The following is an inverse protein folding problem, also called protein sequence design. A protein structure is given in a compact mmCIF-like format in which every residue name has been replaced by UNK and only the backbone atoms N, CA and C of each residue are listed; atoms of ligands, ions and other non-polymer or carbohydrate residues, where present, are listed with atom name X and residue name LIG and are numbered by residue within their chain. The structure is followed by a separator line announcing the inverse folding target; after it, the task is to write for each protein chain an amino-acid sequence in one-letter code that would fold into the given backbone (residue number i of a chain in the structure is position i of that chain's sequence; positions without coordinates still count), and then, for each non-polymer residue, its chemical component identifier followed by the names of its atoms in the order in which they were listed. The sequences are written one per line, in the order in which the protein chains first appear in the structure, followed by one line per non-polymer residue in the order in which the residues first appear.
data_IF_131367243201
#
_entry.id   IF_131367243201
#
_cell.length_a   1.000
_cell.length_b   1.000
_cell.length_c   1.000
_cell.angle_alpha   90.00
_cell.angle_beta   90.00
_cell.angle_gamma   90.00
#
_symmetry.space_group_name_H-M   'P 1'
#
loop_
_entity.id
_entity.type
_entity.pdbx_description
1 polymer ?
#
# COMPACT_ATOMS: atom_id res chain seq x y z
N UNK A 1 38.51 -13.20 -25.12
CA UNK A 1 37.66 -11.83 -25.06
C UNK A 1 36.42 -11.78 -24.29
N UNK A 2 37.16 -10.61 -23.54
CA UNK A 2 36.09 -10.56 -22.01
C UNK A 2 34.86 -9.59 -22.73
N UNK A 3 33.89 -10.00 -22.39
CA UNK A 3 32.62 -9.53 -23.06
C UNK A 3 32.14 -8.77 -21.69
N UNK A 4 31.92 -7.68 -21.45
CA UNK A 4 31.60 -6.54 -20.27
C UNK A 4 30.33 -6.43 -20.21
N UNK A 5 29.27 -6.36 -21.67
CA UNK A 5 27.77 -6.53 -20.84
C UNK A 5 27.41 -7.66 -20.05
N UNK A 6 27.77 -8.60 -19.96
CA UNK A 6 27.24 -10.32 -18.66
C UNK A 6 26.91 -9.83 -17.17
N UNK A 7 27.94 -8.84 -16.70
CA UNK A 7 27.70 -8.27 -15.14
C UNK A 7 27.33 -7.28 -15.29
N UNK A 8 26.17 -6.29 -15.35
CA UNK A 8 25.06 -5.62 -15.37
C UNK A 8 23.95 -5.66 -15.95
N UNK A 9 23.01 -7.11 -15.46
CA UNK A 9 21.44 -7.18 -15.43
C UNK A 9 21.56 -7.48 -14.00
N UNK A 10 21.36 -6.48 -13.24
CA UNK A 10 20.97 -6.61 -11.77
C UNK A 10 19.64 -7.17 -12.52
N UNK A 11 19.25 -8.45 -11.59
CA UNK A 11 18.72 -9.51 -11.69
C UNK A 11 17.18 -8.60 -10.87
N UNK A 12 16.93 -7.82 -11.53
CA UNK A 12 15.36 -7.09 -10.99
C UNK A 12 14.75 -8.34 -10.50
N UNK A 13 14.63 -8.48 -9.07
CA UNK A 13 14.06 -10.12 -8.31
C UNK A 13 12.39 -9.36 -8.34
N UNK A 14 11.56 -10.16 -9.70
CA UNK A 14 9.87 -9.50 -9.71
C UNK A 14 9.04 -10.46 -8.10
N UNK A 15 9.18 -9.87 -7.47
CA UNK A 15 8.36 -10.14 -6.53
C UNK A 15 6.88 -11.19 -6.64
N UNK A 16 7.18 -12.18 -6.32
CA UNK A 16 5.84 -12.87 -6.51
C UNK A 16 4.72 -12.94 -5.69
N UNK A 17 4.94 -11.78 -5.25
CA UNK A 17 3.83 -11.52 -3.93
C UNK A 17 3.15 -10.06 -4.64
N UNK A 18 1.59 -9.75 -3.85
CA UNK A 18 1.17 -8.53 -4.43
C UNK A 18 2.16 -7.74 -3.25
N UNK A 19 1.63 -6.31 -3.73
CA UNK A 19 2.39 -4.83 -3.34
C UNK A 19 1.57 -5.01 -2.23
N UNK A 20 2.15 -4.80 -1.06
CA UNK A 20 1.17 -3.90 0.37
C UNK A 20 1.34 -2.89 0.34
N UNK A 21 0.20 -2.49 0.64
CA UNK A 21 0.27 -0.55 0.68
C UNK A 21 -0.80 -0.39 1.96
N UNK A 22 -0.32 0.93 2.45
CA UNK A 22 -1.03 1.95 3.26
C UNK A 22 -1.35 2.77 2.37
N UNK A 23 -3.33 3.33 2.53
CA UNK A 23 -3.95 4.18 2.28
C UNK A 23 -3.58 5.81 3.31
N UNK A 24 -2.78 6.67 2.89
CA UNK A 24 -2.51 7.91 3.42
C UNK A 24 -3.53 9.02 3.23
N UNK A 25 -4.59 9.38 3.56
CA UNK A 25 -5.84 9.87 3.06
C UNK A 25 -6.48 9.70 2.01
N UNK A 26 -7.94 9.12 2.95
CA UNK A 26 -8.85 8.12 2.25
C UNK A 26 -9.68 9.05 1.78
N UNK A 27 -9.40 9.75 0.43
CA UNK A 27 -10.63 10.88 -0.12
C UNK A 27 -10.84 9.90 -1.82
N UNK A 28 -11.34 10.55 -2.51
CA UNK A 28 -11.74 9.57 -4.24
C UNK A 28 -10.68 9.62 -4.51
N UNK A 29 -9.60 10.34 -5.15
CA UNK A 29 -8.64 9.59 -5.55
C UNK A 29 -7.75 8.45 -5.15
N UNK A 30 -7.56 8.45 -4.04
CA UNK A 30 -7.00 7.34 -2.85
C UNK A 30 -7.87 6.13 -3.15
N UNK A 31 -9.53 5.82 -2.88
CA UNK A 31 -10.23 4.97 -3.38
C UNK A 31 -9.80 4.63 -4.63
N UNK A 32 -9.80 5.46 -5.76
CA UNK A 32 -9.82 5.01 -7.39
C UNK A 32 -8.62 4.47 -7.35
N UNK A 33 -7.28 4.62 -6.55
CA UNK A 33 -6.25 3.53 -7.25
C UNK A 33 -6.00 2.88 -6.24
N UNK A 34 -6.61 2.79 -5.01
CA UNK A 34 -6.40 1.19 -4.42
C UNK A 34 -7.85 0.63 -4.55
N UNK A 35 -8.99 0.85 -5.75
CA UNK A 35 -9.65 -0.34 -6.19
C UNK A 35 -8.50 -1.48 -7.00
N UNK A 36 -7.41 -1.37 -7.72
CA UNK A 36 -6.78 -2.30 -7.81
C UNK A 36 -5.78 -3.32 -7.21
N UNK A 37 -6.30 -3.32 -5.90
CA UNK A 37 -6.59 -4.31 -4.57
C UNK A 37 -7.64 -4.99 -4.63
N UNK A 38 -8.69 -4.99 -5.54
CA UNK A 38 -10.10 -5.66 -5.55
C UNK A 38 -9.82 -6.07 -6.67
N UNK A 39 -9.81 -5.18 -7.94
CA UNK A 39 -9.90 -5.70 -9.67
C UNK A 39 -8.42 -6.91 -9.87
N UNK A 40 -7.57 -6.61 -8.97
CA UNK A 40 -6.29 -7.56 -9.39
C UNK A 40 -5.60 -7.78 -7.74
N UNK A 41 -5.77 -8.96 -7.01
CA UNK A 41 -5.21 -8.94 -5.85
C UNK A 41 -4.08 -9.53 -5.86
N UNK A 42 -3.08 -10.08 -6.98
CA UNK A 42 -2.17 -10.67 -6.84
C UNK A 42 -0.91 -9.44 -7.50
N UNK A 43 -1.84 -8.70 -7.43
CA UNK A 43 -0.58 -7.06 -7.89
C UNK A 43 -0.56 -6.14 -6.67
N UNK A 44 -1.87 -6.34 -5.81
CA UNK A 44 -1.78 -5.19 -4.59
C UNK A 44 -2.71 -5.60 -3.68
N UNK A 45 -2.36 -5.33 -2.21
CA UNK A 45 -3.07 -5.40 -1.19
C UNK A 45 -3.14 -4.27 -0.42
N UNK A 46 -4.67 -3.43 0.12
CA UNK A 46 -4.36 -2.42 0.78
C UNK A 46 -4.48 -3.50 2.08
N UNK A 47 -3.39 -2.81 3.02
CA UNK A 47 -3.09 -3.22 4.29
C UNK A 47 -3.48 -2.76 5.74
N UNK A 48 -3.86 -1.12 5.59
CA UNK A 48 -4.49 -0.16 6.17
C UNK A 48 -4.52 1.20 5.64
N UNK A 49 -4.56 2.21 6.51
CA UNK A 49 -5.67 3.29 6.09
C UNK A 49 -5.02 4.52 7.26
N UNK A 50 -4.10 5.53 6.94
CA UNK A 50 -4.13 6.85 8.10
C UNK A 50 -5.54 7.95 7.49
N UNK A 51 -6.35 8.84 7.95
CA UNK A 51 -7.04 9.48 7.54
C UNK A 51 -7.76 10.08 8.73
N UNK A 52 -8.36 11.15 9.08
CA UNK A 52 -8.78 11.86 10.31
C UNK A 52 -9.99 11.42 10.56
N UNK A 53 -11.06 11.12 9.41
CA UNK A 53 -12.11 10.81 9.19
C UNK A 53 -12.46 9.68 9.42
N UNK A 54 -12.72 8.66 10.69
CA UNK A 54 -13.34 7.42 11.32
C UNK A 54 -14.44 7.13 9.59
N UNK A 55 -15.41 7.58 9.21
CA UNK A 55 -16.17 7.05 8.49
C UNK A 55 -15.08 6.81 7.46
N UNK A 56 -14.16 7.24 6.73
CA UNK A 56 -13.09 7.28 5.70
C UNK A 56 -12.31 5.96 6.39
N UNK A 57 -11.90 5.48 7.47
CA UNK A 57 -10.96 4.77 7.92
C UNK A 57 -11.99 3.28 7.65
N UNK A 58 -13.51 3.56 8.63
CA UNK A 58 -14.36 2.21 8.89
C UNK A 58 -14.39 1.98 7.02
N UNK A 59 -14.66 2.40 6.10
CA UNK A 59 -14.59 2.44 5.12
C UNK A 59 -14.08 1.53 4.22
N UNK A 60 -12.67 2.21 4.52
CA UNK A 60 -11.63 1.32 3.91
C UNK A 60 -11.18 0.09 4.35
N UNK A 61 -11.38 -0.25 5.81
CA UNK A 61 -11.07 -1.05 6.29
C UNK A 61 -11.98 -2.41 5.90
N UNK A 62 -13.22 -2.20 5.87
CA UNK A 62 -14.29 -2.69 5.44
C UNK A 62 -14.26 -3.21 3.86
N UNK A 63 -13.32 -2.22 3.04
CA UNK A 63 -13.82 -2.07 1.54
C UNK A 63 -12.22 -3.21 1.23
N UNK A 64 -11.32 -3.24 2.04
CA UNK A 64 -9.91 -4.00 1.90
C UNK A 64 -9.79 -5.10 2.49
N UNK A 65 -10.64 -5.21 3.74
CA UNK A 65 -10.30 -6.53 4.70
C UNK A 65 -9.41 -6.44 5.44
N UNK A 66 -8.83 -5.35 6.09
CA UNK A 66 -7.52 -5.44 7.39
C UNK A 66 -8.16 -5.20 8.47
N UNK A 67 -7.07 -5.14 9.27
CA UNK A 67 -7.95 -4.87 11.16
C UNK A 67 -8.20 -3.83 11.47
N UNK A 68 -8.58 -3.94 12.56
CA UNK A 68 -8.62 -2.36 13.36
C UNK A 68 -7.92 -1.61 13.40
N UNK A 69 -6.81 -2.35 14.00
CA UNK A 69 -5.59 -1.95 14.80
C UNK A 69 -4.87 -1.29 13.70
N UNK A 70 -5.23 -1.56 12.08
CA UNK A 70 -4.04 -0.94 11.30
C UNK A 70 -5.06 0.49 10.36
N UNK A 71 -5.75 0.91 11.01
CA UNK A 71 -6.45 2.39 10.92
C UNK A 71 -5.74 3.42 12.12
N UNK A 72 -5.12 4.96 11.48
CA UNK A 72 -4.66 5.35 12.13
C UNK A 72 -5.55 6.84 11.89
N UNK A 73 -5.42 8.11 12.87
CA UNK A 73 -5.76 9.24 12.85
C UNK A 73 -4.96 10.58 11.81
N UNK A 74 -3.84 10.06 11.49
CA UNK A 74 -2.88 10.83 10.79
C UNK A 74 -1.66 9.81 10.20
N UNK A 75 -0.97 10.37 9.24
CA UNK A 75 0.17 9.97 9.05
C UNK A 75 1.38 10.11 9.66
N UNK A 76 1.33 11.35 10.75
CA UNK A 76 2.32 10.77 11.86
C UNK A 76 2.26 9.58 12.82
N UNK A 77 1.21 9.46 13.07
CA UNK A 77 0.67 8.04 13.74
C UNK A 77 0.88 6.56 13.03
N UNK A 78 0.51 6.90 11.54
CA UNK A 78 1.26 5.73 11.05
C UNK A 78 2.92 5.79 10.80
N UNK A 79 3.70 6.83 10.76
CA UNK A 79 4.73 6.51 10.48
C UNK A 79 5.70 6.28 11.72
N UNK A 80 4.89 6.04 13.02
CA UNK A 80 5.59 5.95 14.19
C UNK A 80 5.54 4.33 14.63
N UNK A 81 4.78 3.83 14.03
CA UNK A 81 4.57 2.07 13.51
C UNK A 81 5.79 1.64 13.03
N UNK A 82 5.83 0.16 13.57
CA UNK A 82 7.10 -0.68 12.80
C UNK A 82 6.61 -1.00 11.46
N UNK A 83 6.94 -0.95 10.51
CA UNK A 83 7.18 -0.89 9.17
C UNK A 83 6.11 -2.56 8.62
N UNK A 84 5.00 -2.53 7.97
CA UNK A 84 4.12 -3.16 8.05
C UNK A 84 3.59 -3.55 6.19
N UNK A 85 3.40 -2.45 5.69
CA UNK A 85 3.57 -2.36 4.29
C UNK A 85 4.64 -1.67 3.47
N UNK A 86 4.96 -2.47 2.21
CA UNK A 86 5.74 -1.83 0.88
C UNK A 86 5.39 -0.54 0.33
N UNK A 87 4.26 -0.10 0.50
CA UNK A 87 4.32 1.39 -0.52
C UNK A 87 3.20 1.37 0.61
N UNK A 88 2.85 3.76 0.31
CA UNK A 88 2.13 4.50 0.95
C UNK A 88 1.18 5.06 -0.81
N UNK A 89 -0.37 4.69 -1.14
CA UNK A 89 -0.81 5.42 -1.54
C UNK A 89 -1.47 7.15 -0.99
N UNK A 90 -0.25 7.62 -1.19
CA UNK A 90 -0.89 9.42 -0.53
C UNK A 90 -1.72 10.27 -1.55
N UNK A 91 -2.92 10.40 -1.32
CA UNK A 91 -4.28 10.76 -2.13
C UNK A 91 -4.47 12.27 -1.65
N UNK A 92 -3.89 12.95 -0.15
CA UNK A 92 -4.10 14.16 0.02
C UNK A 92 -3.97 15.31 -0.86
#
# INVERSE_FOLDING_TARGET
MYNPFKIFKEVCFVRNQPITAVIVGAGHRAFVYSKLALTDPDKLKIVGVADPDKIRQKKAMEMFGFPKENCFDSALELSRVPKFADAVINGT
#
